data_IF_858562337256
#
_entry.id   IF_858562337256
#
_cell.length_a   1.000
_cell.length_b   1.000
_cell.length_c   1.000
_cell.angle_alpha   90.00
_cell.angle_beta   90.00
_cell.angle_gamma   90.00
#
_symmetry.space_group_name_H-M   'P 1'
#
loop_
_entity.id
_entity.type
_entity.pdbx_description
1 polymer ?
#
# COMPACT_ATOMS: atom_id res chain seq x y z
N UNK A 1 -3.87 7.53 -7.11
CA UNK A 1 -4.13 6.40 -6.72
C UNK A 1 -4.90 5.34 -6.92
N UNK A 2 -6.05 5.75 -6.64
CA UNK A 2 -7.59 4.74 -6.97
C UNK A 2 -7.35 4.16 -8.04
N UNK A 3 -7.20 4.43 -9.25
CA UNK A 3 -7.67 4.23 -10.71
C UNK A 3 -6.41 2.59 -10.60
N UNK A 4 -4.99 2.40 -9.97
CA UNK A 4 -4.41 1.64 -10.02
C UNK A 4 -3.84 0.77 -8.99
N UNK A 5 -5.00 1.36 -7.82
CA UNK A 5 -4.84 0.75 -6.42
C UNK A 5 -5.77 -0.78 -6.65
N UNK A 6 -6.22 -0.56 -7.82
CA UNK A 6 -6.97 -2.39 -8.14
C UNK A 6 -8.52 -1.94 -7.48
N UNK A 7 -9.34 -1.08 -6.81
CA UNK A 7 -10.12 -1.44 -6.66
C UNK A 7 -11.16 -1.19 -7.40
N UNK A 8 -10.96 -0.37 -8.44
CA UNK A 8 -12.38 -0.34 -9.65
C UNK A 8 -11.96 -1.70 -10.65
N UNK A 9 -11.27 -1.77 -10.91
CA UNK A 9 -10.37 -2.68 -11.72
C UNK A 9 -9.62 -4.11 -11.07
N UNK A 10 -9.63 -5.24 -11.46
CA UNK A 10 -9.14 -6.15 -10.78
C UNK A 10 -7.54 -6.50 -11.56
N UNK A 11 -6.59 -6.68 -10.36
CA UNK A 11 -5.11 -6.52 -10.71
C UNK A 11 -4.96 -7.51 -11.68
N UNK A 12 -5.86 -8.28 -11.45
CA UNK A 12 -5.37 -10.00 -12.43
C UNK A 12 -5.48 -9.67 -14.11
N UNK A 13 -6.31 -8.71 -14.46
CA UNK A 13 -6.21 -7.93 -15.60
C UNK A 13 -5.41 -7.15 -16.36
N UNK A 14 -4.70 -6.57 -15.52
CA UNK A 14 -3.59 -5.26 -15.74
C UNK A 14 -2.43 -5.62 -16.24
N UNK A 15 -1.79 -5.27 -17.73
CA UNK A 15 -0.48 -5.42 -17.96
C UNK A 15 0.57 -5.77 -17.09
N UNK A 16 1.61 -6.26 -17.51
CA UNK A 16 2.71 -6.23 -16.34
C UNK A 16 3.18 -5.10 -15.36
N UNK A 17 3.52 -4.19 -16.86
CA UNK A 17 4.17 -2.93 -15.93
C UNK A 17 3.42 -2.40 -14.68
N UNK A 18 2.11 -2.20 -15.34
CA UNK A 18 1.11 -1.59 -14.14
C UNK A 18 0.69 -2.39 -13.04
N UNK A 19 0.73 -3.46 -12.96
CA UNK A 19 1.06 -5.18 -12.07
C UNK A 19 2.23 -4.48 -10.71
N UNK A 20 3.23 -3.96 -11.78
CA UNK A 20 4.17 -3.93 -10.88
C UNK A 20 4.27 -2.00 -10.02
N UNK A 21 4.00 -1.30 -10.54
CA UNK A 21 3.63 -0.03 -10.38
C UNK A 21 2.81 -0.04 -9.37
N UNK A 22 1.38 -1.00 -9.33
CA UNK A 22 0.35 -0.99 -8.19
C UNK A 22 1.11 -1.87 -6.84
N UNK A 23 1.93 -2.71 -6.99
CA UNK A 23 2.49 -3.43 -5.68
C UNK A 23 3.75 -2.54 -5.40
N UNK A 24 3.66 -1.05 -5.47
CA UNK A 24 4.24 -0.08 -4.43
C UNK A 24 3.93 0.87 -4.11
N UNK A 25 2.27 0.78 -4.12
CA UNK A 25 1.43 1.48 -4.33
C UNK A 25 0.75 0.58 -2.99
N UNK A 26 0.47 1.55 -1.44
CA UNK A 26 -0.14 1.44 -0.46
C UNK A 26 -1.52 0.95 -0.43
N UNK A 27 -1.95 1.91 -1.48
CA UNK A 27 -3.69 1.62 -0.96
C UNK A 27 -3.38 0.04 -1.77
N UNK A 28 -3.12 -0.53 -2.47
CA UNK A 28 -3.00 -1.86 -3.27
C UNK A 28 -3.46 -2.76 -2.24
N UNK A 29 -2.47 -2.48 -1.16
CA UNK A 29 -2.32 -3.07 -0.16
C UNK A 29 -3.50 -3.27 1.02
N UNK A 30 -4.13 -1.91 1.08
CA UNK A 30 -5.24 -2.04 2.31
C UNK A 30 -6.41 -1.91 1.31
N UNK A 31 -6.38 -2.37 0.47
CA UNK A 31 -7.90 -2.95 -0.60
C UNK A 31 -8.01 -4.20 -0.53
N UNK A 32 -6.85 -4.92 -0.35
CA UNK A 32 -6.56 -6.20 -0.35
C UNK A 32 -7.06 -7.02 0.83
N UNK A 33 -6.84 -6.11 1.70
CA UNK A 33 -7.07 -6.54 2.85
C UNK A 33 -8.41 -6.36 3.53
N UNK A 34 -8.70 -4.96 2.74
CA UNK A 34 -10.43 -4.84 3.45
C UNK A 34 -11.43 -5.42 2.47
N UNK A 35 -10.96 -6.44 1.16
CA UNK A 35 -11.82 -7.39 0.40
C UNK A 35 -11.56 -8.52 1.08
N UNK A 36 -10.29 -8.71 1.84
CA UNK A 36 -10.11 -10.47 2.02
C UNK A 36 -10.85 -10.22 3.65
N UNK A 37 -11.36 -9.28 3.97
CA UNK A 37 -11.95 -9.44 5.46
C UNK A 37 -13.12 -9.55 5.14
N UNK A 38 -14.08 -8.30 4.39
CA UNK A 38 -15.12 -8.96 3.75
C UNK A 38 -15.57 -9.55 2.98
N UNK A 39 -14.74 -11.03 2.41
CA UNK A 39 -15.10 -11.56 1.66
C UNK A 39 -14.99 -13.15 2.91
N UNK A 40 -13.97 -12.77 4.26
CA UNK A 40 -13.98 -14.05 4.96
C UNK A 40 -12.78 -14.64 4.67
N UNK A 41 -12.07 -14.76 3.59
CA UNK A 41 -11.19 -14.89 3.27
C UNK A 41 -9.77 -14.89 3.67
N UNK A 42 -9.13 -15.30 4.75
CA UNK A 42 -8.01 -15.27 5.41
C UNK A 42 -6.43 -15.83 5.06
N UNK A 43 -6.02 -15.38 3.64
CA UNK A 43 -4.62 -16.06 3.47
C UNK A 43 -3.46 -15.62 3.78
N UNK A 44 -3.08 -16.19 4.12
CA UNK A 44 -1.22 -15.84 4.88
C UNK A 44 -0.82 -14.69 4.19
N UNK A 45 -1.07 -14.61 3.10
CA UNK A 45 -0.72 -13.15 2.40
C UNK A 45 -1.11 -11.54 3.01
N UNK A 46 -1.97 -11.83 3.70
CA UNK A 46 -2.59 -10.76 4.59
C UNK A 46 -1.65 -10.00 5.64
N UNK A 47 -0.98 -11.11 5.92
CA UNK A 47 0.04 -10.01 6.97
C UNK A 47 1.10 -9.71 6.26
N UNK A 48 1.62 -10.09 4.62
CA UNK A 48 2.45 -9.41 4.19
C UNK A 48 2.35 -8.72 3.92
N UNK A 49 0.99 -7.98 3.24
CA UNK A 49 0.10 -6.86 2.98
C UNK A 49 0.27 -5.52 3.94
N UNK A 50 -0.15 -6.36 5.26
CA UNK A 50 -0.50 -5.46 6.61
C UNK A 50 1.36 -4.86 7.10
N UNK A 51 2.29 -5.64 6.80
CA UNK A 51 3.55 -5.47 7.08
C UNK A 51 3.92 -4.37 5.85
N UNK A 52 4.15 -4.47 4.43
CA UNK A 52 4.46 -3.74 3.61
C UNK A 52 3.60 -1.98 3.75
N UNK A 53 2.23 -2.45 4.39
CA UNK A 53 2.00 -0.92 4.59
C UNK A 53 2.87 -0.81 6.15
N UNK A 54 3.04 -1.25 7.28
CA UNK A 54 3.21 -0.66 8.38
C UNK A 54 4.62 -0.17 8.16
N UNK A 55 5.54 -1.07 7.39
CA UNK A 55 6.76 -0.31 7.37
C UNK A 55 6.71 1.05 5.98
N UNK A 56 5.64 0.97 5.67
CA UNK A 56 5.68 2.54 4.36
C UNK A 56 5.30 3.11 5.07
N UNK A 57 4.84 3.59 5.81
CA UNK A 57 4.03 4.39 7.21
C UNK A 57 5.05 4.57 8.13
N UNK A 58 5.99 3.96 8.89
CA UNK A 58 7.49 4.19 9.44
C UNK A 58 7.89 4.93 8.63
N UNK A 59 8.34 4.68 7.51
CA UNK A 59 9.16 4.90 6.67
C UNK A 59 9.00 6.75 6.29
N UNK A 60 7.64 7.04 5.73
CA UNK A 60 7.09 8.12 5.09
C UNK A 60 7.07 8.94 6.59
N UNK A 61 6.59 8.31 7.56
CA UNK A 61 6.81 9.36 9.22
C UNK A 61 8.13 9.55 8.94
N UNK A 62 9.24 8.60 9.44
CA UNK A 62 10.66 9.81 9.90
C UNK A 62 11.05 10.43 9.01
N UNK A 63 10.60 10.47 7.60
CA UNK A 63 11.43 11.23 6.01
C UNK A 63 10.46 12.10 6.45
N UNK A 64 9.11 12.66 6.24
CA UNK A 64 8.44 13.46 7.17
C UNK A 64 8.74 14.77 8.29
N UNK A 65 9.17 13.98 9.60
CA UNK A 65 9.80 14.27 10.66
C UNK A 65 11.16 14.92 10.31
N UNK A 66 11.95 14.34 9.56
CA UNK A 66 13.32 14.83 9.54
C UNK A 66 13.31 15.75 8.40
N UNK A 67 12.23 16.00 7.81
CA UNK A 67 11.96 17.28 6.53
C UNK A 67 11.44 18.50 7.84
N UNK A 68 10.89 18.31 8.20
CA UNK A 68 9.96 19.06 8.83
C UNK A 68 11.27 19.79 10.27
N UNK A 69 11.89 18.41 11.07
CA UNK A 69 13.32 19.16 11.75
C UNK A 69 14.15 19.76 10.80
N UNK A 70 14.34 19.53 9.44
CA UNK A 70 14.98 20.55 8.70
C UNK A 70 15.20 21.54 8.25
N UNK A 71 13.31 21.99 8.02
CA UNK A 71 13.01 23.21 7.46
C UNK A 71 12.63 24.23 9.03
N UNK A 72 12.33 23.29 10.47
CA UNK A 72 11.66 24.61 11.42
C UNK A 72 12.89 24.92 12.24
N UNK A 73 13.80 24.08 12.29
CA UNK A 73 15.13 23.47 13.30
C UNK A 73 15.77 24.42 12.22
N UNK A 74 16.56 25.29 12.36
CA UNK A 74 18.25 25.56 11.91
C UNK A 74 19.16 25.29 12.40
#
# INVERSE_FOLDING_TARGET
MLFFSGVFFPLDKFPGWMKTLSLFMPLTHAVAISRAIFNGTYNRGLIFNFLVIFVLEVIAFFIGVKLMKKRLIK
#
